data_IF_309309432651
#
_entry.id   IF_309309432651
#
_cell.length_a   1.000
_cell.length_b   1.000
_cell.length_c   1.000
_cell.angle_alpha   90.00
_cell.angle_beta   90.00
_cell.angle_gamma   90.00
#
_symmetry.space_group_name_H-M   'P 1'
#
loop_
_entity.id
_entity.type
_entity.pdbx_description
1 polymer ?
#
# COMPACT_ATOMS: atom_id res chain seq x y z
N UNK A 1 4.75 4.59 11.81
CA UNK A 1 5.88 5.03 10.84
C UNK A 1 5.63 4.03 9.69
N UNK A 2 5.36 4.49 8.63
CA UNK A 2 5.54 3.90 7.20
C UNK A 2 6.82 2.97 6.51
N UNK A 3 6.75 2.35 5.83
CA UNK A 3 7.85 1.75 4.94
C UNK A 3 7.64 1.15 3.49
N UNK A 4 8.71 1.82 2.78
CA UNK A 4 7.98 1.82 1.82
C UNK A 4 7.94 0.10 0.70
N UNK A 5 6.74 0.31 -0.10
CA UNK A 5 6.48 -1.26 -0.21
C UNK A 5 7.51 -1.97 -1.45
N UNK A 6 8.13 -0.93 -1.76
CA UNK A 6 9.61 -1.68 -2.73
C UNK A 6 10.05 -2.27 -1.67
N UNK A 7 10.57 -1.43 -0.64
CA UNK A 7 11.67 -2.49 0.65
C UNK A 7 11.11 -3.73 1.60
N UNK A 8 9.76 -3.94 0.90
CA UNK A 8 8.85 -4.53 1.82
C UNK A 8 7.90 -5.82 1.17
N UNK A 9 8.27 -5.81 -0.39
CA UNK A 9 7.32 -6.13 -1.45
C UNK A 9 6.67 -7.92 -1.43
N UNK A 10 6.12 -7.43 -0.13
CA UNK A 10 5.37 -9.08 0.31
C UNK A 10 3.89 -9.10 0.45
N UNK A 11 2.57 -9.81 0.04
CA UNK A 11 1.36 -9.87 0.28
C UNK A 11 0.68 -9.41 1.00
N UNK A 12 1.71 -9.75 2.43
CA UNK A 12 0.94 -9.39 4.26
C UNK A 12 1.39 -8.08 4.36
N UNK A 13 2.50 -7.55 3.96
CA UNK A 13 2.82 -5.90 4.14
C UNK A 13 1.97 -5.05 3.02
N UNK A 14 1.35 -5.58 1.89
CA UNK A 14 0.55 -5.29 1.28
C UNK A 14 -0.14 -4.79 1.66
N UNK A 15 -1.35 -6.18 1.90
CA UNK A 15 -2.25 -6.09 3.03
C UNK A 15 -2.27 -5.34 4.14
N UNK A 16 -1.29 -5.26 5.18
CA UNK A 16 -0.96 -4.47 6.19
C UNK A 16 -1.12 -3.02 5.63
N UNK A 17 -0.98 -2.50 4.61
CA UNK A 17 -0.60 -1.06 4.39
C UNK A 17 -2.26 -0.32 3.70
N UNK A 18 -3.20 -1.29 2.88
CA UNK A 18 -4.40 -1.19 2.75
C UNK A 18 -5.00 -1.22 3.76
N UNK A 19 -4.74 -1.88 4.61
CA UNK A 19 -5.39 -1.86 6.15
C UNK A 19 -5.86 -0.47 7.04
N UNK A 20 -4.18 -0.14 7.30
CA UNK A 20 -4.33 0.81 7.62
C UNK A 20 -4.38 2.17 7.01
N UNK A 21 -4.28 2.07 5.34
CA UNK A 21 -4.62 3.25 4.77
C UNK A 21 -6.24 3.01 4.89
N UNK A 22 -7.27 2.09 4.94
CA UNK A 22 -8.26 1.78 5.26
C UNK A 22 -8.50 2.61 6.96
N UNK A 23 -8.66 2.43 7.83
CA UNK A 23 -8.39 3.25 9.37
C UNK A 23 -8.38 4.40 9.04
N UNK A 24 -7.47 5.08 8.43
CA UNK A 24 -7.35 6.30 8.10
C UNK A 24 -8.36 7.23 7.31
N UNK A 25 -8.07 6.37 6.07
CA UNK A 25 -9.09 7.47 5.36
C UNK A 25 -10.72 7.23 6.28
N UNK A 26 -10.89 6.09 6.74
CA UNK A 26 -12.34 5.86 7.45
C UNK A 26 -12.41 7.23 8.51
N UNK A 27 -11.19 7.36 9.62
CA UNK A 27 -11.03 8.57 10.36
C UNK A 27 -10.95 10.19 9.80
N UNK A 28 -10.75 10.13 8.67
CA UNK A 28 -10.77 11.09 7.54
C UNK A 28 -12.01 11.69 7.23
N UNK A 29 -13.26 10.37 6.71
CA UNK A 29 -14.23 10.53 5.62
C UNK A 29 -15.06 10.72 7.27
N UNK A 30 -15.27 10.15 8.93
CA UNK A 30 -16.07 9.92 10.35
C UNK A 30 -15.88 11.79 9.72
N UNK A 31 -14.95 12.15 10.48
CA UNK A 31 -14.56 13.69 10.50
C UNK A 31 -14.85 14.58 9.42
N UNK A 32 -14.76 14.38 8.16
CA UNK A 32 -15.46 15.05 7.31
C UNK A 32 -16.39 14.66 6.06
N UNK A 33 -17.47 13.84 6.64
CA UNK A 33 -18.00 13.69 5.26
C UNK A 33 -18.70 13.80 4.18
N UNK A 34 -18.76 15.40 4.34
CA UNK A 34 -18.90 16.15 3.13
C UNK A 34 -17.88 16.36 2.09
N UNK A 35 -16.38 16.10 2.58
CA UNK A 35 -15.24 15.66 1.60
C UNK A 35 -15.47 15.27 0.67
N UNK A 36 -15.88 15.28 -0.78
CA UNK A 36 -15.96 14.17 -1.83
C UNK A 36 -14.39 13.70 -2.06
N UNK A 37 -13.39 14.19 -1.61
CA UNK A 37 -12.19 13.69 -1.78
C UNK A 37 -12.31 12.36 -0.73
N UNK A 38 -12.10 12.49 0.42
CA UNK A 38 -11.89 11.35 1.69
C UNK A 38 -12.84 10.19 1.30
N UNK A 39 -13.85 10.40 1.30
CA UNK A 39 -15.12 9.80 0.73
C UNK A 39 -14.48 9.00 -0.50
N UNK A 40 -13.88 9.72 -1.85
CA UNK A 40 -13.41 8.98 -2.74
C UNK A 40 -12.13 7.77 -2.54
N UNK A 41 -11.26 8.37 -1.47
CA UNK A 41 -10.19 7.63 -1.23
C UNK A 41 -10.74 6.28 -0.25
N UNK A 42 -11.63 6.64 0.48
CA UNK A 42 -11.84 5.34 1.26
C UNK A 42 -12.23 4.20 0.89
N UNK A 43 -13.76 4.86 -0.30
CA UNK A 43 -14.33 3.82 -1.17
C UNK A 43 -13.56 3.45 -2.34
N UNK A 44 -12.39 3.99 -3.15
CA UNK A 44 -11.28 2.88 -3.53
C UNK A 44 -10.83 2.00 -3.01
N UNK A 45 -10.32 2.38 -2.17
CA UNK A 45 -9.56 1.60 -0.99
C UNK A 45 -10.20 0.16 -0.77
N UNK A 46 -11.83 0.33 0.06
CA UNK A 46 -12.64 -0.85 0.10
C UNK A 46 -12.56 -1.86 -1.17
N UNK A 47 -12.93 -1.20 -2.41
CA UNK A 47 -12.31 -1.53 -3.73
C UNK A 47 -11.35 -2.58 -3.97
N UNK A 48 -9.92 -2.00 -3.75
CA UNK A 48 -8.59 -2.45 -3.72
C UNK A 48 -8.80 -3.39 -2.53
N UNK A 49 -9.17 -3.40 -1.42
CA UNK A 49 -9.16 -4.69 -0.34
C UNK A 49 -10.04 -5.97 -1.04
N UNK A 50 -11.21 -5.85 -1.49
CA UNK A 50 -12.29 -6.46 -1.72
C UNK A 50 -11.95 -7.08 -3.45
N UNK A 51 -11.21 -6.26 -3.98
CA UNK A 51 -10.51 -6.95 -5.75
C UNK A 51 -9.90 -7.58 -5.72
N UNK A 52 -8.65 -6.84 -5.17
CA UNK A 52 -7.21 -7.01 -5.38
C UNK A 52 -6.67 -8.08 -4.12
N UNK A 53 -6.94 -7.82 -3.06
CA UNK A 53 -6.96 -8.88 -1.88
C UNK A 53 -8.38 -9.78 -1.82
N UNK A 54 -9.32 -9.80 -1.25
CA UNK A 54 -10.19 -10.95 -1.13
C UNK A 54 -10.53 -11.85 -2.07
N UNK A 55 -10.55 -10.96 -3.29
CA UNK A 55 -10.84 -11.70 -4.88
C UNK A 55 -9.47 -12.31 -5.54
N UNK A 56 -8.77 -11.81 -4.90
CA UNK A 56 -7.04 -12.30 -6.14
C UNK A 56 -7.71 -11.48 -7.31
N UNK A 57 -8.23 -10.70 -7.58
CA UNK A 57 -8.34 -10.16 -9.08
C UNK A 57 -7.18 -9.28 -9.80
N UNK A 58 -6.34 -9.90 -10.61
CA UNK A 58 -5.54 -9.23 -11.26
C UNK A 58 -5.86 -7.84 -12.53
N UNK A 59 -4.92 -7.09 -12.29
CA UNK A 59 -4.75 -5.94 -13.10
C UNK A 59 -3.87 -5.44 -13.28
N UNK A 60 -3.15 -4.66 -14.53
CA UNK A 60 -2.36 -4.45 -15.23
C UNK A 60 -1.99 -3.01 -14.51
N UNK A 61 -0.98 -2.38 -14.97
CA UNK A 61 -0.69 -0.95 -14.20
C UNK A 61 -1.45 -0.36 -14.69
N UNK A 62 -1.70 -0.06 -16.31
CA UNK A 62 -2.63 0.51 -17.02
C UNK A 62 -4.21 0.71 -16.76
N UNK A 63 -4.64 -0.73 -15.96
CA UNK A 63 -5.80 -1.15 -15.49
C UNK A 63 -6.02 -0.58 -14.40
N UNK A 64 -4.83 -0.47 -13.15
CA UNK A 64 -5.02 -0.18 -12.15
C UNK A 64 -5.28 1.52 -12.00
N UNK A 65 -4.58 1.92 -12.68
CA UNK A 65 -4.41 3.54 -12.70
C UNK A 65 -5.31 4.49 -13.31
N UNK A 66 -5.90 3.37 -14.88
CA UNK A 66 -7.05 3.83 -14.91
C UNK A 66 -8.65 4.10 -13.84
N UNK A 67 -8.71 2.89 -13.17
CA UNK A 67 -9.52 1.83 -12.24
C UNK A 67 -9.38 2.74 -10.97
N UNK A 68 -8.00 3.59 -10.33
CA UNK A 68 -7.91 3.93 -8.99
C UNK A 68 -7.06 5.04 -9.14
N UNK A 69 -7.74 6.48 -9.52
CA UNK A 69 -6.85 7.66 -9.29
C UNK A 69 -6.36 7.84 -8.67
N UNK A 70 -6.04 7.48 -7.31
CA UNK A 70 -5.57 7.66 -5.44
C UNK A 70 -4.47 8.27 -5.93
N UNK A 71 -3.28 8.06 -7.03
CA UNK A 71 -2.30 8.37 -7.05
C UNK A 71 -2.11 10.18 -7.85
N UNK A 72 -3.27 10.11 -8.57
CA UNK A 72 -3.39 12.04 -9.37
C UNK A 72 -4.02 12.16 -8.26
N UNK A 73 -4.96 12.02 -7.01
CA UNK A 73 -5.61 12.52 -6.34
C UNK A 73 -4.72 13.04 -5.42
N UNK A 74 -3.52 12.28 -5.13
CA UNK A 74 -2.64 12.64 -4.02
C UNK A 74 -1.87 13.59 -4.42
N UNK A 75 -1.58 13.53 -5.36
CA UNK A 75 -0.58 15.02 -6.25
C UNK A 75 -1.38 16.07 -6.15
N UNK A 76 -2.80 16.10 -6.64
CA UNK A 76 -3.45 16.89 -6.57
C UNK A 76 -4.16 17.89 -5.35
N UNK A 77 -3.71 16.92 -4.05
CA UNK A 77 -4.53 17.73 -2.96
C UNK A 77 -3.43 18.05 -2.14
N UNK A 78 -2.57 17.02 -2.14
CA UNK A 78 -1.67 17.08 -1.16
C UNK A 78 -0.79 17.88 -1.44
N UNK A 79 -0.01 19.09 -0.64
CA UNK A 79 0.69 20.13 -0.94
C UNK A 79 2.13 20.30 0.01
N UNK A 80 2.69 20.74 -0.59
CA UNK A 80 3.76 20.78 0.07
C UNK A 80 4.11 19.98 1.40
N UNK A 81 4.68 19.78 2.37
CA UNK A 81 5.04 18.89 3.76
C UNK A 81 4.27 18.40 3.37
N UNK A 82 2.30 18.24 3.46
CA UNK A 82 1.65 17.26 3.12
C UNK A 82 1.66 15.91 2.50
N UNK A 83 2.26 16.52 1.34
CA UNK A 83 2.71 15.37 0.20
C UNK A 83 3.43 14.25 0.27
N UNK A 84 4.70 14.31 1.46
CA UNK A 84 5.73 13.50 1.70
C UNK A 84 5.02 12.96 3.00
N UNK A 85 4.01 12.85 3.71
CA UNK A 85 3.38 12.52 4.87
C UNK A 85 3.59 10.52 4.79
N UNK A 86 3.57 9.91 5.60
CA UNK A 86 3.72 8.64 5.81
C UNK A 86 1.99 7.80 4.95
N UNK A 87 0.75 8.73 5.17
CA UNK A 87 0.03 8.72 4.37
C UNK A 87 -0.03 8.73 2.54
N UNK A 88 -0.02 10.00 2.66
CA UNK A 88 0.11 10.66 1.01
C UNK A 88 1.18 9.21 0.37
N UNK A 89 2.46 9.07 0.98
CA UNK A 89 3.31 8.19 0.66
C UNK A 89 2.52 6.57 0.63
N UNK A 90 2.07 6.01 1.58
CA UNK A 90 0.92 4.61 1.93
C UNK A 90 0.05 4.74 0.28
N UNK A 91 -0.54 5.47 -0.14
CA UNK A 91 -1.42 5.89 -0.95
C UNK A 91 -0.95 5.99 -2.68
N UNK A 92 -0.21 6.39 -2.51
CA UNK A 92 0.93 6.12 -4.08
C UNK A 92 1.55 4.32 -4.17
N UNK A 93 1.99 4.09 -3.09
CA UNK A 93 2.61 2.48 -3.06
C UNK A 93 0.97 1.27 -2.83
N UNK A 94 0.08 1.72 -2.44
CA UNK A 94 -0.87 1.27 -2.69
C UNK A 94 -1.46 0.68 -4.30
N UNK A 95 -1.35 1.93 -4.71
CA UNK A 95 -2.17 1.58 -6.44
C UNK A 95 -0.92 1.04 -6.99
N UNK A 96 0.25 1.60 -6.91
CA UNK A 96 1.79 0.94 -7.71
C UNK A 96 1.51 -0.82 -7.42
N UNK A 97 1.20 -0.87 -6.31
CA UNK A 97 1.38 -2.42 -5.48
C UNK A 97 0.42 -3.27 -6.18
N UNK A 98 -0.92 -2.54 -6.51
CA UNK A 98 -2.12 -3.40 -7.46
C UNK A 98 -1.54 -4.43 -8.49
N UNK A 99 -0.99 -3.74 -9.46
CA UNK A 99 0.03 -4.49 -10.25
C UNK A 99 1.08 -5.69 -9.95
N UNK A 100 1.31 -5.43 -9.12
CA UNK A 100 2.86 -6.29 -8.46
C UNK A 100 2.03 -6.96 -7.24
N UNK A 101 1.04 -7.38 -6.90
CA UNK A 101 0.66 -8.29 -5.86
C UNK A 101 0.14 -9.62 -6.57
N UNK A 102 -0.04 -9.83 -7.46
CA UNK A 102 0.00 -11.33 -8.34
C UNK A 102 1.43 -11.90 -7.72
N UNK A 103 2.56 -10.97 -8.40
CA UNK A 103 3.73 -11.51 -7.73
C UNK A 103 4.29 -11.52 -6.36
N UNK A 104 3.88 -10.44 -5.36
CA UNK A 104 4.52 -10.36 -4.37
C UNK A 104 4.54 -12.17 -3.79
N UNK A 105 5.77 -12.43 -3.06
CA UNK A 105 6.14 -13.05 -1.93
C UNK A 105 4.69 -13.43 -1.39
N UNK A 106 3.72 -14.38 -0.98
CA UNK A 106 3.18 -14.95 0.47
C UNK A 106 3.77 -14.96 1.56
N UNK A 107 3.59 -14.53 2.62
CA UNK A 107 4.42 -14.34 3.92
C UNK A 107 5.20 -13.40 4.15
N UNK A 108 5.74 -13.72 4.93
CA UNK A 108 7.19 -12.49 5.71
C UNK A 108 8.06 -12.53 4.85
N UNK A 109 8.62 -11.46 4.51
CA UNK A 109 9.84 -11.21 3.74
C UNK A 109 11.02 -12.44 4.13
N UNK A 110 11.06 -12.78 3.30
CA UNK A 110 12.32 -13.87 3.46
C UNK A 110 13.52 -13.16 4.11
N UNK A 111 14.05 -13.37 5.76
CA UNK A 111 14.65 -12.46 6.17
C UNK A 111 15.64 -12.53 5.62
N UNK A 112 17.27 -12.47 4.84
CA UNK A 112 18.07 -12.89 4.48
C UNK A 112 19.05 -14.31 5.23
N UNK A 113 18.57 -15.65 4.27
CA UNK A 113 18.94 -16.70 5.30
C UNK A 113 20.36 -16.25 6.11
N UNK A 114 20.55 -16.27 7.74
CA UNK A 114 21.66 -15.46 7.79
C UNK A 114 22.84 -16.62 7.13
N UNK A 115 24.03 -16.11 6.82
CA UNK A 115 25.28 -16.36 6.12
C UNK A 115 25.25 -18.24 7.14
N UNK A 116 25.48 -19.03 6.31
CA UNK A 116 25.78 -20.61 6.83
C UNK A 116 27.66 -20.40 6.56
N UNK A 117 28.20 -19.85 7.22
CA UNK A 117 29.77 -20.01 7.71
C UNK A 117 29.99 -19.03 8.97
N UNK A 118 30.51 -19.59 9.86
CA UNK A 118 31.25 -20.58 10.36
C UNK A 118 31.58 -20.67 11.43
N UNK A 119 32.09 -21.97 12.01
CA UNK A 119 32.86 -22.03 12.83
C UNK A 119 33.94 -21.28 12.78
N UNK A 120 34.63 -20.80 13.74
CA UNK A 120 36.52 -20.77 13.65
C UNK A 120 36.11 -20.56 15.03
N UNK A 121 36.50 -21.98 15.63
CA UNK A 121 36.93 -22.00 16.74
C UNK A 121 38.15 -21.59 16.69
N UNK A 122 38.96 -20.26 17.48
CA UNK A 122 40.62 -20.01 17.74
C UNK A 122 40.36 -19.63 19.50
N UNK A 123 40.97 -20.79 19.93
CA UNK A 123 41.86 -20.61 20.96
C UNK A 123 41.61 -19.17 22.09
#
# INVERSE_FOLDING_TARGET
MYTDLEDKLTKKYYQEIVEKALIQAKEEYDFSPNTPMNASFYNQLVDIKKCVIDNNEVYTKEEAYKKYPIAIMVTKNFIGEEANTDYANMLKDIVWGISLYPKMIEGDDPKPDKPRGGWSVFD
#
